data_IF_927839087481
#
_entry.id   IF_927839087481
#
_cell.length_a   1.000
_cell.length_b   1.000
_cell.length_c   1.000
_cell.angle_alpha   90.00
_cell.angle_beta   90.00
_cell.angle_gamma   90.00
#
_symmetry.space_group_name_H-M   'P 1'
#
loop_
_entity.id
_entity.type
_entity.pdbx_description
1 polymer ?
#
# COMPACT_ATOMS: atom_id res chain seq x y z
N UNK A 1 0.39 82.01 -8.33
CA UNK A 1 -0.56 81.95 -7.66
C UNK A 1 -1.21 80.57 -7.30
N UNK A 2 -1.45 80.76 -5.54
CA UNK A 2 -1.67 79.71 -4.88
C UNK A 2 -1.05 78.18 -4.99
N UNK A 3 -0.57 77.56 -3.80
CA UNK A 3 0.40 76.02 -3.69
C UNK A 3 -0.66 75.18 -3.10
N UNK A 4 -0.89 74.02 -3.51
CA UNK A 4 -1.62 72.85 -2.65
C UNK A 4 -0.54 72.12 -1.67
N UNK A 5 -1.58 72.00 -0.89
CA UNK A 5 -0.83 71.16 0.52
C UNK A 5 -0.51 70.21 0.07
N UNK A 6 0.64 69.30 0.47
CA UNK A 6 0.93 67.61 0.88
C UNK A 6 0.21 67.15 1.95
N UNK A 7 -0.48 66.40 2.36
CA UNK A 7 -1.18 65.79 3.38
C UNK A 7 0.16 64.25 3.36
N UNK A 8 0.44 64.55 4.40
CA UNK A 8 1.28 63.58 4.71
C UNK A 8 0.98 62.51 5.64
N UNK A 9 0.21 61.18 5.56
CA UNK A 9 0.08 60.14 5.87
C UNK A 9 1.24 59.47 6.25
N UNK A 10 1.30 58.84 7.63
CA UNK A 10 2.28 58.25 8.59
C UNK A 10 1.58 56.74 8.59
N UNK A 11 1.34 55.76 7.78
CA UNK A 11 0.71 54.19 8.16
C UNK A 11 1.92 53.97 9.46
N UNK A 12 1.19 53.14 10.46
CA UNK A 12 1.93 52.64 11.46
C UNK A 12 1.46 51.06 10.61
N UNK A 13 2.91 50.46 10.18
CA UNK A 13 3.14 49.35 10.22
C UNK A 13 2.73 48.05 11.52
N UNK A 14 2.07 47.88 11.49
CA UNK A 14 1.52 46.40 12.68
C UNK A 14 1.94 45.81 11.95
N UNK A 15 3.45 44.73 12.67
CA UNK A 15 3.96 43.70 12.39
C UNK A 15 3.30 41.95 12.96
N UNK A 16 2.35 42.05 12.97
CA UNK A 16 1.40 40.81 13.22
C UNK A 16 2.51 39.88 12.89
N UNK A 17 3.69 39.52 14.13
CA UNK A 17 4.01 37.93 14.35
C UNK A 17 3.21 36.65 13.92
N UNK A 18 2.52 36.23 12.95
CA UNK A 18 1.81 35.14 12.80
C UNK A 18 3.01 34.35 13.47
N UNK A 19 2.94 33.85 14.44
CA UNK A 19 3.89 32.36 15.00
C UNK A 19 3.20 31.12 14.36
N UNK A 20 4.27 31.03 13.44
CA UNK A 20 4.11 28.98 12.84
C UNK A 20 3.93 28.00 14.27
N UNK A 21 2.66 28.27 14.30
CA UNK A 21 3.10 26.59 14.98
C UNK A 21 3.36 25.65 14.43
N UNK A 22 4.33 24.89 14.35
CA UNK A 22 5.01 23.64 14.19
C UNK A 22 4.09 22.54 14.82
N UNK A 23 2.65 21.82 13.58
CA UNK A 23 2.38 21.15 14.15
C UNK A 23 2.61 20.15 13.82
N UNK A 24 3.56 19.01 14.72
CA UNK A 24 4.30 17.91 14.73
C UNK A 24 3.44 16.88 15.68
N UNK A 25 4.11 15.89 15.22
CA UNK A 25 3.41 15.11 15.71
C UNK A 25 3.21 14.66 17.65
N UNK A 26 3.13 16.11 17.71
CA UNK A 26 3.04 16.00 19.40
C UNK A 26 1.48 15.84 20.39
N UNK A 27 0.87 15.62 21.20
CA UNK A 27 -0.11 15.58 22.02
C UNK A 27 -0.08 16.54 22.67
N UNK A 28 -0.46 17.50 22.20
CA UNK A 28 -0.75 18.99 23.05
C UNK A 28 -1.15 18.92 24.11
N UNK A 29 -0.57 18.72 25.36
CA UNK A 29 -1.20 19.20 26.94
C UNK A 29 -0.69 20.87 26.74
N UNK A 30 -1.66 21.54 26.80
CA UNK A 30 -1.86 23.04 26.92
C UNK A 30 -2.97 22.63 28.33
N UNK A 31 -2.67 22.46 29.33
CA UNK A 31 -3.36 22.39 30.62
C UNK A 31 -2.24 22.04 31.61
N UNK A 32 -1.66 23.04 32.38
CA UNK A 32 -0.40 22.75 33.26
C UNK A 32 -1.64 22.06 34.49
N UNK A 33 -1.47 20.61 34.77
CA UNK A 33 -1.84 20.05 36.20
C UNK A 33 -0.26 19.12 36.14
N UNK A 34 0.09 19.29 37.51
CA UNK A 34 1.25 19.02 38.34
C UNK A 34 1.27 17.09 38.54
N UNK A 35 2.43 16.68 38.01
CA UNK A 35 2.54 15.39 38.00
C UNK A 35 1.44 14.19 37.73
N UNK A 36 1.39 13.89 36.34
CA UNK A 36 1.73 12.51 36.02
C UNK A 36 3.06 11.81 37.03
N UNK A 37 2.53 10.57 37.34
CA UNK A 37 4.03 9.98 37.44
C UNK A 37 4.56 9.01 36.54
N UNK A 38 5.82 9.56 36.52
CA UNK A 38 7.14 8.72 35.33
C UNK A 38 7.25 7.83 35.68
N UNK A 39 6.18 7.38 34.82
CA UNK A 39 6.12 6.00 34.56
C UNK A 39 7.73 5.27 33.79
N UNK A 40 8.75 5.35 34.61
CA UNK A 40 10.09 4.32 34.09
C UNK A 40 9.46 2.99 33.90
N UNK A 41 8.28 2.77 32.93
CA UNK A 41 8.32 1.76 32.54
C UNK A 41 9.45 0.54 32.14
N UNK A 42 9.73 -0.74 32.31
CA UNK A 42 10.69 -1.23 32.17
C UNK A 42 10.32 -2.11 30.80
N UNK A 43 10.15 -1.37 30.11
CA UNK A 43 9.55 -1.46 28.59
C UNK A 43 11.29 -2.13 28.13
N UNK A 44 11.11 -3.55 28.09
CA UNK A 44 12.28 -4.63 27.59
C UNK A 44 12.17 -4.25 25.83
N UNK A 45 13.11 -4.41 25.51
CA UNK A 45 13.23 -4.77 23.92
C UNK A 45 12.45 -5.87 23.63
N UNK A 46 11.55 -5.51 22.88
CA UNK A 46 10.53 -6.47 22.50
C UNK A 46 11.44 -7.68 20.90
N UNK A 47 12.44 -8.29 21.27
CA UNK A 47 13.09 -8.57 20.54
C UNK A 47 12.11 -9.70 19.58
N UNK A 48 12.04 -9.56 18.86
CA UNK A 48 11.10 -10.47 17.27
C UNK A 48 11.17 -11.80 17.48
N UNK A 49 10.49 -12.08 18.45
CA UNK A 49 10.47 -13.53 18.21
C UNK A 49 10.68 -14.65 17.25
N UNK A 50 11.00 -15.39 16.57
CA UNK A 50 10.84 -16.19 15.14
C UNK A 50 9.47 -15.84 15.22
N UNK A 51 8.97 -15.88 13.59
CA UNK A 51 7.35 -15.13 13.71
C UNK A 51 7.05 -16.82 13.50
N UNK A 52 5.94 -16.90 14.07
CA UNK A 52 5.31 -18.65 14.10
C UNK A 52 5.30 -19.08 12.71
N UNK A 53 5.25 -19.96 12.26
CA UNK A 53 5.46 -21.18 10.87
C UNK A 53 3.96 -20.14 10.12
N UNK A 54 4.23 -20.05 8.93
CA UNK A 54 3.09 -18.72 8.35
C UNK A 54 3.19 -17.00 8.67
N UNK A 55 3.74 -16.74 9.71
CA UNK A 55 3.88 -15.72 9.80
C UNK A 55 4.98 -14.56 9.41
N UNK A 56 5.76 -13.56 9.04
CA UNK A 56 6.66 -13.00 8.95
C UNK A 56 6.79 -11.55 9.31
N UNK A 57 7.55 -10.81 9.22
CA UNK A 57 7.82 -9.38 9.89
C UNK A 57 8.59 -8.27 8.99
N UNK A 58 7.86 -7.59 8.64
CA UNK A 58 8.45 -5.82 8.17
C UNK A 58 8.46 -4.90 9.03
N UNK A 59 9.70 -4.16 9.28
CA UNK A 59 9.85 -3.06 9.81
C UNK A 59 9.82 -1.81 8.58
N UNK A 60 9.54 -1.00 8.91
CA UNK A 60 9.51 0.61 8.39
C UNK A 60 9.27 1.93 8.61
N UNK A 61 10.05 2.57 8.41
CA UNK A 61 10.19 3.80 8.84
C UNK A 61 9.81 4.74 7.75
N UNK A 62 8.96 5.87 7.89
CA UNK A 62 8.30 6.85 6.79
C UNK A 62 7.80 8.17 7.55
N UNK A 63 8.43 8.97 8.20
CA UNK A 63 7.75 10.12 8.64
C UNK A 63 6.75 9.98 9.75
N UNK A 64 5.61 10.54 10.26
CA UNK A 64 5.03 9.97 11.44
C UNK A 64 4.23 8.32 11.24
N UNK A 65 4.52 7.95 12.54
CA UNK A 65 4.39 6.71 12.51
C UNK A 65 2.86 6.28 12.55
N UNK A 66 1.75 6.94 12.88
CA UNK A 66 0.32 7.12 13.34
C UNK A 66 0.06 7.24 11.45
N UNK A 67 0.54 7.72 10.48
CA UNK A 67 -0.21 7.81 9.10
C UNK A 67 0.78 6.23 8.50
N UNK A 68 1.83 5.84 9.08
CA UNK A 68 2.30 4.95 8.43
C UNK A 68 1.71 3.41 8.94
N UNK A 69 1.19 3.37 10.51
CA UNK A 69 0.12 2.68 11.30
C UNK A 69 -0.86 2.28 10.22
N UNK A 70 -1.55 3.30 10.10
CA UNK A 70 -2.92 3.61 9.01
C UNK A 70 -2.76 2.83 7.77
N UNK A 71 -1.49 2.96 7.28
CA UNK A 71 -1.04 2.81 5.54
C UNK A 71 -1.12 1.22 5.42
N UNK A 72 -0.86 0.57 6.93
CA UNK A 72 -0.90 -1.41 6.74
C UNK A 72 -1.89 -1.27 7.34
N UNK A 73 -2.69 -0.65 8.44
CA UNK A 73 -3.40 -1.54 9.28
C UNK A 73 -4.64 -1.45 8.40
N UNK A 74 -5.45 -2.58 8.00
CA UNK A 74 -6.68 -3.25 7.77
C UNK A 74 -5.85 -3.27 5.68
N UNK A 75 -4.92 -3.66 5.73
CA UNK A 75 -4.04 -4.47 4.57
C UNK A 75 -4.31 -5.45 4.37
N UNK A 76 -5.13 -6.35 3.21
CA UNK A 76 -5.24 -8.01 3.31
C UNK A 76 -3.95 -8.76 3.62
N UNK A 77 -3.78 -9.67 4.53
CA UNK A 77 -2.93 -10.57 4.93
C UNK A 77 -1.97 -9.89 6.06
N UNK A 78 -2.16 -8.56 6.52
CA UNK A 78 -1.70 -7.77 7.76
C UNK A 78 -2.26 -8.47 9.15
N UNK A 79 -1.97 -8.79 9.96
CA UNK A 79 -2.31 -9.48 11.26
C UNK A 79 -2.12 -8.27 12.24
N UNK A 80 -1.02 -7.57 12.29
CA UNK A 80 -1.01 -6.66 13.53
C UNK A 80 0.24 -5.42 12.41
N UNK A 81 0.26 -4.36 12.78
CA UNK A 81 0.65 -3.26 13.24
C UNK A 81 0.92 -2.56 14.43
N UNK A 82 2.16 -2.37 14.49
CA UNK A 82 3.11 -1.88 16.09
C UNK A 82 3.51 -0.51 15.44
N UNK A 83 3.14 0.79 16.08
CA UNK A 83 4.18 1.82 15.87
C UNK A 83 5.20 1.86 17.19
N UNK A 84 5.98 2.26 17.20
CA UNK A 84 7.61 2.37 17.91
C UNK A 84 8.88 2.96 17.22
N UNK A 85 9.87 2.45 17.62
CA UNK A 85 10.88 3.13 17.46
C UNK A 85 12.29 2.34 17.28
N UNK A 86 13.12 2.29 15.88
CA UNK A 86 14.09 1.67 15.40
C UNK A 86 15.33 2.48 14.76
N UNK A 87 16.18 2.22 14.65
CA UNK A 87 17.53 2.44 13.79
C UNK A 87 18.48 3.42 14.70
N UNK A 88 18.08 3.57 16.34
CA UNK A 88 18.73 4.45 17.26
C UNK A 88 20.24 3.44 18.01
N UNK A 89 20.69 3.82 18.84
CA UNK A 89 21.80 3.30 19.86
C UNK A 89 20.62 3.78 21.18
N UNK A 90 19.82 4.65 21.74
CA UNK A 90 19.61 4.37 23.20
C UNK A 90 18.75 3.19 23.17
N UNK A 91 18.86 2.60 24.35
CA UNK A 91 18.33 1.56 24.66
C UNK A 91 16.58 1.48 25.48
N UNK A 92 15.71 1.35 25.03
CA UNK A 92 14.20 1.84 26.02
C UNK A 92 14.41 3.20 25.80
N UNK A 93 14.30 3.94 24.53
CA UNK A 93 13.92 5.55 24.04
C UNK A 93 12.34 5.47 24.54
N UNK A 94 12.19 6.92 24.98
CA UNK A 94 10.76 7.51 25.65
C UNK A 94 10.26 8.17 24.17
N UNK A 95 9.36 8.63 23.86
CA UNK A 95 9.13 9.50 23.02
C UNK A 95 9.71 10.87 23.00
N UNK A 96 9.86 11.67 23.83
CA UNK A 96 10.19 12.99 24.44
C UNK A 96 11.66 12.52 23.76
N UNK A 97 12.58 11.16 24.42
CA UNK A 97 13.91 11.36 24.02
C UNK A 97 13.98 11.29 22.24
N UNK A 98 13.23 10.65 22.10
CA UNK A 98 13.43 10.40 20.19
C UNK A 98 12.89 11.69 19.20
N UNK A 99 12.11 12.74 20.25
CA UNK A 99 11.87 13.80 19.07
C UNK A 99 13.14 14.64 19.67
N UNK A 100 13.88 14.58 20.10
CA UNK A 100 14.86 15.29 20.54
C UNK A 100 15.54 15.58 19.10
N UNK A 101 15.62 13.93 17.92
CA UNK A 101 16.58 13.74 17.06
C UNK A 101 18.34 13.19 17.50
N UNK A 102 18.42 13.07 18.89
CA UNK A 102 20.04 12.49 19.13
C UNK A 102 20.01 11.29 18.96
N UNK A 103 18.39 10.37 19.37
CA UNK A 103 18.92 8.87 19.86
C UNK A 103 19.06 8.25 18.94
N UNK A 104 19.11 8.52 17.22
CA UNK A 104 19.09 8.36 16.53
C UNK A 104 18.22 7.12 15.95
N UNK A 105 17.15 6.98 16.36
CA UNK A 105 15.91 6.24 16.45
C UNK A 105 15.10 6.92 15.41
N UNK A 106 14.46 6.22 14.62
CA UNK A 106 13.15 6.74 13.43
C UNK A 106 11.69 6.33 14.06
N UNK A 107 11.10 7.30 14.02
CA UNK A 107 9.81 6.87 14.23
C UNK A 107 9.12 5.70 12.93
N UNK A 108 8.86 4.27 13.56
CA UNK A 108 8.69 3.09 12.48
C UNK A 108 7.31 2.15 13.24
N UNK A 109 7.41 1.85 12.18
CA UNK A 109 6.20 0.65 12.24
C UNK A 109 6.80 -1.21 12.23
N UNK A 110 5.89 -1.72 13.13
CA UNK A 110 6.67 -3.22 12.66
C UNK A 110 5.45 -3.94 12.69
N UNK A 111 5.09 -4.24 11.41
CA UNK A 111 4.33 -5.08 10.72
C UNK A 111 4.32 -6.67 10.65
N UNK A 112 3.58 -7.06 11.64
CA UNK A 112 3.69 -8.88 10.98
C UNK A 112 1.90 -8.99 10.32
N UNK A 113 3.01 -9.76 9.63
CA UNK A 113 1.98 -10.76 8.07
C UNK A 113 2.09 -11.99 7.90
N UNK A 114 0.76 -12.54 7.14
CA UNK A 114 0.62 -14.05 7.16
C UNK A 114 1.37 -14.55 5.25
N UNK A 115 2.89 -14.86 5.39
CA UNK A 115 3.49 -14.76 3.70
C UNK A 115 2.66 -15.44 3.07
N UNK A 116 1.65 -16.10 3.47
CA UNK A 116 0.76 -17.23 2.68
C UNK A 116 -0.28 -16.35 1.66
N UNK A 117 -0.72 -14.97 2.50
CA UNK A 117 -1.78 -13.98 2.12
C UNK A 117 -1.50 -13.20 1.10
N UNK A 118 -0.07 -12.47 1.96
CA UNK A 118 0.92 -11.46 1.27
C UNK A 118 2.41 -11.43 1.33
N UNK A 119 2.91 -10.97 0.27
CA UNK A 119 4.19 -11.16 0.15
C UNK A 119 5.27 -9.77 0.49
N UNK A 120 6.20 -10.19 0.68
CA UNK A 120 6.86 -8.59 1.21
C UNK A 120 6.90 -7.18 0.05
N UNK A 121 7.13 -7.71 -1.09
CA UNK A 121 7.08 -7.01 -2.44
C UNK A 121 5.61 -6.15 -1.91
N UNK A 122 4.67 -6.45 -2.02
CA UNK A 122 3.45 -6.32 -1.52
C UNK A 122 3.68 -5.02 -0.59
N UNK A 123 3.99 -5.31 0.84
CA UNK A 123 4.10 -4.58 1.83
C UNK A 123 5.31 -3.49 1.42
N UNK A 124 6.43 -3.68 0.43
CA UNK A 124 7.08 -2.29 -0.26
C UNK A 124 6.61 -1.67 -1.07
N UNK A 125 5.49 -1.90 -1.74
CA UNK A 125 4.89 -1.18 -2.40
C UNK A 125 3.72 -0.25 -1.59
N UNK A 126 3.12 -0.57 -0.35
CA UNK A 126 2.08 0.17 0.41
C UNK A 126 3.10 1.04 0.94
N UNK A 127 4.37 0.83 1.64
CA UNK A 127 5.24 1.88 1.85
C UNK A 127 5.55 2.97 1.15
N UNK A 128 6.12 2.83 -0.47
CA UNK A 128 6.16 3.45 -1.40
C UNK A 128 5.28 4.51 -1.10
N UNK A 129 4.24 4.25 -1.78
CA UNK A 129 2.82 5.10 -1.93
C UNK A 129 2.55 5.73 -1.00
N UNK A 130 3.39 5.73 0.40
CA UNK A 130 2.44 6.17 1.70
C UNK A 130 3.57 7.08 2.44
N UNK A 131 5.12 7.41 1.51
CA UNK A 131 6.55 7.87 2.08
C UNK A 131 6.28 9.12 1.02
N UNK A 132 7.18 9.99 1.25
CA UNK A 132 7.65 11.07 0.29
C UNK A 132 9.28 10.34 0.27
N UNK A 133 9.49 9.83 -0.62
CA UNK A 133 10.98 9.14 -0.47
C UNK A 133 12.12 10.06 -1.29
N UNK A 134 11.88 11.59 -1.28
CA UNK A 134 12.52 12.70 -1.79
C UNK A 134 13.11 13.52 -1.13
N UNK A 135 12.89 13.43 0.63
CA UNK A 135 13.21 14.27 1.95
C UNK A 135 13.82 13.44 2.62
N UNK A 136 15.04 14.32 2.64
CA UNK A 136 15.95 13.77 3.86
C UNK A 136 15.79 14.35 5.19
N UNK A 137 15.75 13.40 6.48
CA UNK A 137 15.53 14.10 8.14
C UNK A 137 14.22 14.50 7.62
N UNK A 138 13.46 14.22 7.11
CA UNK A 138 11.84 15.08 6.98
C UNK A 138 11.16 14.07 6.28
N UNK A 139 9.95 14.21 6.40
CA UNK A 139 8.63 13.73 5.95
C UNK A 139 7.38 14.75 5.96
N UNK A 140 6.90 15.34 5.07
CA UNK A 140 5.85 16.37 4.69
C UNK A 140 6.24 17.32 5.73
N UNK A 141 5.50 17.42 6.78
CA UNK A 141 5.73 18.35 7.43
C UNK A 141 6.06 18.41 8.66
N UNK A 142 6.79 17.08 9.09
CA UNK A 142 7.63 16.84 10.17
C UNK A 142 8.87 16.91 9.55
N UNK A 143 9.89 17.41 10.78
CA UNK A 143 11.23 17.74 10.66
C UNK A 143 12.20 17.19 11.25
N UNK A 144 13.22 16.37 11.46
CA UNK A 144 14.30 16.07 12.32
C UNK A 144 14.34 14.21 11.58
N UNK A 145 15.94 14.00 12.23
CA UNK A 145 16.16 13.05 11.73
C UNK A 145 15.11 11.54 12.10
N UNK A 146 14.34 11.65 13.11
CA UNK A 146 13.36 10.51 13.59
C UNK A 146 12.41 10.58 12.20
N UNK A 147 12.02 11.18 11.57
CA UNK A 147 11.06 11.23 10.37
C UNK A 147 11.76 11.13 9.26
N UNK A 148 13.00 10.62 9.19
CA UNK A 148 13.42 9.84 8.16
C UNK A 148 12.94 8.71 7.46
N UNK A 149 13.19 8.05 6.24
CA UNK A 149 12.43 6.70 5.25
C UNK A 149 13.52 6.19 4.95
N UNK A 150 13.08 5.06 5.90
CA UNK A 150 14.40 3.72 5.65
C UNK A 150 12.83 2.64 5.63
N UNK A 151 13.77 1.50 4.91
CA UNK A 151 13.47 0.12 5.17
C UNK A 151 14.62 -0.66 5.90
N UNK A 152 13.81 -1.35 6.95
CA UNK A 152 14.84 -2.25 7.84
C UNK A 152 14.48 -3.71 7.61
N UNK A 153 15.27 -4.35 6.64
CA UNK A 153 15.48 -5.68 6.19
C UNK A 153 16.12 -6.91 7.50
N UNK A 154 15.07 -7.67 7.92
CA UNK A 154 14.98 -8.71 8.75
C UNK A 154 15.91 -10.07 8.16
N UNK A 155 16.12 -9.88 6.55
CA UNK A 155 17.00 -11.49 6.37
C UNK A 155 17.31 -11.10 4.83
N UNK A 156 18.67 -12.00 4.39
CA UNK A 156 18.94 -11.37 3.12
C UNK A 156 17.78 -11.50 1.99
N UNK A 157 16.51 -12.26 2.22
CA UNK A 157 15.95 -12.17 0.64
C UNK A 157 15.04 -10.68 1.23
N UNK A 158 14.38 -10.11 2.08
CA UNK A 158 13.76 -8.93 2.60
C UNK A 158 14.86 -7.76 2.00
N UNK A 159 16.33 -8.09 2.39
CA UNK A 159 17.31 -7.41 1.73
C UNK A 159 17.18 -7.09 -0.09
N UNK A 160 17.01 -8.08 -0.77
CA UNK A 160 17.22 -8.46 -2.25
C UNK A 160 15.89 -7.67 -2.60
N UNK A 161 14.40 -8.10 -2.13
CA UNK A 161 13.73 -7.52 -2.80
C UNK A 161 13.40 -5.92 -2.17
N UNK A 162 14.01 -5.06 -1.31
CA UNK A 162 13.78 -4.00 -0.81
C UNK A 162 15.09 -3.23 -2.12
N UNK A 163 15.96 -3.19 -2.26
CA UNK A 163 17.12 -3.25 -3.48
C UNK A 163 16.39 -2.95 -4.62
N UNK A 164 15.76 -4.07 -4.87
CA UNK A 164 15.50 -4.40 -6.09
C UNK A 164 14.16 -3.33 -6.15
N UNK A 165 12.92 -3.42 -5.48
CA UNK A 165 12.22 -2.10 -5.31
C UNK A 165 12.63 -0.86 -5.90
N UNK A 166 13.45 -0.58 -5.00
CA UNK A 166 14.08 0.91 -4.72
C UNK A 166 15.01 0.82 -6.18
N UNK A 167 15.12 -0.07 -6.71
CA UNK A 167 16.34 0.15 -8.16
C UNK A 167 14.88 0.53 -9.52
N UNK A 168 13.90 -0.55 -8.62
CA UNK A 168 13.06 -0.09 -10.19
C UNK A 168 12.10 1.20 -10.29
N UNK A 169 11.96 1.82 -9.05
CA UNK A 169 11.73 3.21 -8.78
C UNK A 169 12.70 4.47 -9.61
N UNK A 170 14.08 4.17 -9.13
CA UNK A 170 15.01 5.20 -9.67
C UNK A 170 15.18 4.80 -11.22
N UNK A 171 15.07 3.44 -11.68
CA UNK A 171 14.74 2.83 -13.28
C UNK A 171 13.66 3.91 -13.72
N UNK A 172 12.59 3.78 -13.19
CA UNK A 172 11.37 4.11 -13.34
C UNK A 172 11.37 5.92 -14.43
N UNK A 173 12.40 6.67 -13.66
CA UNK A 173 12.44 8.12 -14.02
C UNK A 173 11.26 8.90 -13.54
N UNK A 174 10.67 8.36 -12.62
CA UNK A 174 9.57 8.60 -11.88
C UNK A 174 9.74 9.79 -11.39
N UNK A 175 11.08 10.36 -10.77
CA UNK A 175 11.29 11.19 -9.56
C UNK A 175 12.68 12.19 -10.55
N UNK A 176 12.45 13.19 -10.30
CA UNK A 176 13.87 13.85 -10.54
C UNK A 176 14.97 14.39 -10.02
N UNK A 177 14.60 14.10 -8.42
CA UNK A 177 15.85 13.70 -7.49
C UNK A 177 15.63 12.40 -7.09
N UNK A 178 17.29 12.01 -6.51
CA UNK A 178 17.39 10.75 -6.26
C UNK A 178 16.71 10.18 -5.05
N UNK A 179 16.80 9.16 -4.71
CA UNK A 179 15.82 8.20 -4.03
C UNK A 179 16.67 8.43 -2.68
N UNK A 180 15.85 8.90 -1.17
CA UNK A 180 17.14 9.37 -0.23
C UNK A 180 16.73 8.34 0.98
N UNK A 181 15.66 7.19 0.80
CA UNK A 181 15.06 6.53 1.35
C UNK A 181 16.40 5.34 1.58
N UNK A 182 16.85 5.03 2.74
CA UNK A 182 17.95 3.93 3.24
C UNK A 182 16.86 2.75 3.39
N UNK A 183 17.87 1.31 2.66
CA UNK A 183 17.80 0.52 3.34
C UNK A 183 18.89 -0.61 4.21
N UNK A 184 18.67 -0.41 5.73
CA UNK A 184 19.00 -0.82 6.65
C UNK A 184 18.79 -2.17 7.01
N UNK A 185 19.81 -3.22 7.76
CA UNK A 185 19.60 -3.90 8.31
C UNK A 185 18.90 -3.26 10.11
N UNK A 186 17.78 -4.85 9.99
CA UNK A 186 16.84 -4.03 11.12
C UNK A 186 17.13 -4.03 12.69
N UNK A 187 17.11 -3.03 13.62
CA UNK A 187 17.79 -3.11 14.99
C UNK A 187 16.76 -3.90 15.68
N UNK A 188 16.93 -3.31 16.83
CA UNK A 188 15.98 -3.64 18.07
C UNK A 188 14.71 -2.92 17.61
N UNK A 189 13.46 -3.53 18.18
CA UNK A 189 12.17 -2.57 18.01
C UNK A 189 11.74 -2.45 19.40
N UNK A 190 11.55 -0.91 19.53
CA UNK A 190 11.25 -0.29 20.99
C UNK A 190 9.68 -0.04 20.40
N UNK A 191 8.53 -0.44 21.13
CA UNK A 191 6.75 -0.28 20.66
C UNK A 191 6.65 1.15 21.83
N UNK A 192 6.09 2.24 20.52
CA UNK A 192 5.81 3.25 20.84
C UNK A 192 5.01 3.20 22.65
N UNK A 193 4.44 4.81 23.27
CA UNK A 193 3.46 4.92 24.14
C UNK A 193 1.94 4.25 23.78
N UNK A 194 1.75 3.51 24.48
CA UNK A 194 0.09 3.38 24.67
C UNK A 194 -0.93 3.94 23.88
N UNK A 195 -0.80 5.32 24.26
CA UNK A 195 -1.11 6.40 23.33
C UNK A 195 -1.28 6.77 21.45
N UNK A 196 -0.34 6.48 21.35
CA UNK A 196 0.45 6.51 19.54
C UNK A 196 -0.16 5.16 19.01
N UNK A 197 -0.61 4.32 19.86
CA UNK A 197 -0.82 3.06 19.27
C UNK A 197 -2.00 3.17 18.41
N UNK A 198 -2.53 3.28 17.47
CA UNK A 198 -3.46 3.08 15.91
C UNK A 198 -4.20 4.70 16.35
N UNK A 199 -3.31 5.64 16.84
CA UNK A 199 -3.73 7.09 16.94
C UNK A 199 -5.12 7.37 16.34
N UNK A 200 -5.42 7.15 14.74
CA UNK A 200 -6.09 7.46 13.85
C UNK A 200 -7.53 6.99 13.73
N UNK A 201 -7.41 5.81 14.74
CA UNK A 201 -8.53 5.21 15.63
C UNK A 201 -9.19 5.74 16.77
N UNK A 202 -8.26 5.96 17.40
CA UNK A 202 -8.16 6.67 19.13
C UNK A 202 -8.98 7.79 18.79
N UNK A 203 -8.12 8.75 18.08
CA UNK A 203 -8.50 10.04 18.16
C UNK A 203 -8.55 10.83 16.68
N UNK A 204 -9.68 10.58 15.96
CA UNK A 204 -9.49 10.46 14.14
C UNK A 204 -9.39 11.86 13.98
N UNK A 205 -10.31 12.83 14.59
CA UNK A 205 -10.56 14.21 14.27
C UNK A 205 -9.07 14.73 14.18
N UNK A 206 -8.65 14.32 15.37
CA UNK A 206 -6.92 15.46 15.37
C UNK A 206 -6.02 14.48 14.74
N UNK A 207 -5.85 13.53 14.44
CA UNK A 207 -5.00 13.09 13.24
C UNK A 207 -5.65 13.38 12.04
N UNK A 208 -7.04 13.75 11.62
CA UNK A 208 -7.34 14.53 10.50
C UNK A 208 -6.82 15.69 9.84
N UNK A 209 -6.91 16.43 11.04
CA UNK A 209 -6.59 17.74 11.13
C UNK A 209 -5.10 17.78 10.98
N UNK A 210 -4.52 16.77 11.59
CA UNK A 210 -3.01 16.71 11.48
C UNK A 210 -2.47 16.74 9.76
N UNK A 211 -3.14 15.47 8.86
CA UNK A 211 -2.84 15.02 7.79
C UNK A 211 -3.43 16.04 6.49
N UNK A 212 -4.30 16.87 6.91
CA UNK A 212 -4.92 17.82 6.08
C UNK A 212 -3.94 18.98 6.63
N UNK A 213 -3.18 19.56 7.80
CA UNK A 213 -2.60 20.46 7.77
C UNK A 213 -1.00 20.48 7.37
N UNK A 214 -0.66 19.13 7.34
CA UNK A 214 0.72 18.54 6.35
C UNK A 214 0.54 18.80 5.20
N UNK A 215 -0.72 18.35 4.55
CA UNK A 215 -1.39 18.54 2.83
C UNK A 215 -0.50 16.90 2.67
N UNK A 216 -0.48 16.36 3.90
CA UNK A 216 0.29 14.76 2.95
C UNK A 216 -0.21 14.40 1.77
N UNK A 217 -1.71 14.29 1.89
CA UNK A 217 -2.50 13.80 0.62
C UNK A 217 -2.45 14.29 -0.86
N UNK A 218 -2.06 15.71 -0.90
CA UNK A 218 -1.75 16.39 -1.99
C UNK A 218 -0.13 15.80 -2.21
N UNK A 219 0.63 16.01 -1.29
CA UNK A 219 2.01 15.45 -1.61
C UNK A 219 2.25 14.12 -2.01
N UNK A 220 1.49 13.16 -1.31
CA UNK A 220 1.33 11.89 -2.07
C UNK A 220 0.78 11.73 -3.68
N UNK A 221 0.02 12.45 -3.79
CA UNK A 221 -0.69 12.92 -5.20
C UNK A 221 0.39 13.97 -6.21
N UNK A 222 1.06 14.46 -5.80
CA UNK A 222 2.32 14.87 -6.47
C UNK A 222 3.19 13.48 -6.90
N UNK A 223 3.58 13.30 -5.71
CA UNK A 223 4.60 11.83 -5.94
C UNK A 223 4.12 10.77 -6.81
N UNK A 224 3.08 10.57 -6.63
CA UNK A 224 2.52 9.66 -7.39
C UNK A 224 1.60 9.56 -8.09
N UNK A 225 0.36 10.48 -8.63
CA UNK A 225 -0.62 10.47 -9.14
C UNK A 225 -1.77 10.24 -8.65
N UNK A 226 -2.91 10.06 -8.65
CA UNK A 226 -3.89 9.73 -8.57
C UNK A 226 -3.88 8.04 -7.72
N UNK A 227 -2.83 8.41 -7.06
CA UNK A 227 -3.34 6.47 -5.96
C UNK A 227 -4.60 6.50 -5.19
N UNK A 228 -5.26 7.37 -5.09
CA UNK A 228 -6.83 7.16 -5.05
C UNK A 228 -6.86 6.65 -5.97
N UNK A 229 -7.36 5.18 -5.86
CA UNK A 229 -7.96 4.17 -6.57
C UNK A 229 -8.53 4.84 -7.94
N UNK A 230 -7.91 4.41 -8.70
CA UNK A 230 -8.71 4.11 -10.18
C UNK A 230 -10.20 4.03 -10.40
N UNK A 231 -11.52 5.21 -9.86
CA UNK A 231 -12.41 4.97 -9.56
C UNK A 231 -13.31 3.73 -10.30
N UNK A 232 -12.89 2.66 -10.00
CA UNK A 232 -13.47 1.60 -11.02
C UNK A 232 -15.08 2.27 -10.94
N UNK A 233 -15.91 2.37 -12.00
CA UNK A 233 -16.88 2.33 -11.94
C UNK A 233 -17.68 1.33 -13.32
N UNK A 234 -18.63 0.71 -13.33
CA UNK A 234 -19.37 0.16 -13.66
C UNK A 234 -20.27 1.43 -15.14
N UNK A 235 -19.69 1.46 -16.57
CA UNK A 235 -20.10 2.34 -17.20
C UNK A 235 -21.55 1.92 -17.62
N UNK A 236 -22.58 2.74 -18.50
CA UNK A 236 -24.13 2.63 -18.58
C UNK A 236 -23.97 1.53 -19.42
N UNK A 237 -25.27 1.08 -19.74
CA UNK A 237 -25.41 -0.13 -20.79
C UNK A 237 -25.20 0.14 -22.15
N UNK A 238 -25.76 0.88 -22.58
CA UNK A 238 -25.23 1.82 -23.77
C UNK A 238 -23.49 2.14 -24.29
N UNK A 239 -23.04 2.29 -22.92
CA UNK A 239 -21.36 2.63 -23.32
C UNK A 239 -20.83 1.41 -23.25
N UNK A 240 -21.33 0.25 -22.34
CA UNK A 240 -20.88 -1.18 -22.41
C UNK A 240 -21.41 -1.87 -23.60
N UNK A 241 -22.41 -1.99 -24.41
CA UNK A 241 -22.86 -2.25 -26.00
C UNK A 241 -21.84 -1.95 -26.76
N UNK A 242 -21.42 -0.30 -26.73
CA UNK A 242 -20.37 0.06 -27.77
C UNK A 242 -18.49 -0.33 -27.62
N UNK A 243 -18.35 -0.48 -25.91
CA UNK A 243 -17.02 -0.91 -25.76
C UNK A 243 -16.95 -2.11 -25.68
N UNK A 244 -17.86 -3.17 -25.51
CA UNK A 244 -17.59 -4.64 -25.38
C UNK A 244 -17.91 -5.20 -26.94
N UNK A 245 -17.20 -6.60 -27.02
CA UNK A 245 -17.50 -7.31 -28.01
C UNK A 245 -19.13 -8.02 -27.81
N UNK A 246 -19.40 -8.91 -28.15
CA UNK A 246 -21.06 -9.32 -27.93
C UNK A 246 -20.90 -10.36 -26.91
N UNK A 247 -19.76 -10.87 -26.92
CA UNK A 247 -18.81 -12.20 -26.43
C UNK A 247 -18.65 -11.85 -24.83
N UNK A 248 -18.16 -10.78 -24.79
CA UNK A 248 -17.82 -9.70 -23.55
C UNK A 248 -19.06 -9.30 -22.95
N UNK A 249 -19.68 -8.36 -23.91
CA UNK A 249 -21.23 -8.68 -23.01
C UNK A 249 -21.66 -9.91 -22.49
N UNK A 250 -22.28 -10.41 -23.46
CA UNK A 250 -23.16 -12.10 -23.01
C UNK A 250 -21.97 -11.88 -21.58
N UNK A 251 -20.87 -12.76 -21.74
CA UNK A 251 -20.02 -13.42 -20.28
C UNK A 251 -20.78 -12.06 -19.14
N UNK A 252 -20.05 -11.01 -19.21
CA UNK A 252 -19.91 -9.98 -18.09
C UNK A 252 -21.30 -9.75 -17.71
N UNK A 253 -22.48 -9.65 -18.32
CA UNK A 253 -23.43 -8.96 -18.28
C UNK A 253 -24.56 -9.65 -18.03
N UNK A 254 -24.53 -10.99 -18.40
CA UNK A 254 -25.84 -11.89 -18.54
C UNK A 254 -25.26 -13.46 -18.34
N UNK A 255 -24.00 -13.24 -17.30
CA UNK A 255 -23.46 -14.43 -16.80
C UNK A 255 -23.00 -15.74 -17.60
N UNK A 256 -22.64 -15.45 -18.97
CA UNK A 256 -22.29 -16.40 -20.12
C UNK A 256 -21.14 -16.97 -19.60
N UNK A 257 -21.05 -17.84 -20.37
CA UNK A 257 -19.99 -18.56 -20.54
C UNK A 257 -19.29 -18.65 -22.05
N UNK A 258 -17.69 -18.70 -21.77
CA UNK A 258 -17.00 -18.69 -22.87
C UNK A 258 -16.68 -20.14 -23.31
N UNK A 259 -15.96 -20.67 -24.49
CA UNK A 259 -16.17 -21.69 -24.58
C UNK A 259 -14.34 -22.61 -24.34
N UNK A 260 -14.51 -23.54 -23.39
CA UNK A 260 -12.91 -24.08 -23.05
C UNK A 260 -11.78 -24.29 -24.30
N UNK A 261 -11.04 -24.31 -24.20
CA UNK A 261 -9.47 -24.00 -24.90
C UNK A 261 -9.72 -23.22 -26.23
N UNK A 262 -10.72 -22.36 -26.47
CA UNK A 262 -10.82 -21.61 -27.60
C UNK A 262 -11.14 -19.94 -27.03
N UNK A 263 -10.43 -19.79 -26.05
CA UNK A 263 -10.75 -18.45 -25.49
C UNK A 263 -9.35 -17.97 -25.24
N UNK A 264 -8.63 -16.30 -24.56
CA UNK A 264 -7.79 -15.78 -25.24
C UNK A 264 -6.74 -16.50 -24.05
N UNK A 265 -7.09 -16.52 -22.97
CA UNK A 265 -6.23 -16.58 -22.11
C UNK A 265 -5.74 -17.76 -21.05
N UNK A 266 -6.46 -18.89 -21.57
CA UNK A 266 -6.55 -20.08 -20.91
C UNK A 266 -5.02 -21.09 -20.88
N UNK A 267 -4.04 -20.34 -21.78
CA UNK A 267 -2.64 -21.01 -22.18
C UNK A 267 -1.95 -19.41 -22.08
N UNK A 268 -2.88 -18.62 -21.43
CA UNK A 268 -1.38 -16.96 -21.48
C UNK A 268 -0.23 -17.67 -20.40
N UNK A 269 0.75 -17.30 -20.82
CA UNK A 269 1.89 -17.84 -19.65
C UNK A 269 2.68 -16.27 -19.70
N UNK A 270 2.51 -15.43 -20.05
CA UNK A 270 3.43 -14.06 -20.11
C UNK A 270 3.00 -13.51 -18.59
N UNK A 271 4.24 -12.35 -17.92
CA UNK A 271 4.30 -11.83 -16.80
C UNK A 271 3.57 -11.09 -17.15
N UNK A 272 2.24 -10.66 -15.71
CA UNK A 272 1.37 -9.52 -15.97
C UNK A 272 0.05 -9.98 -15.31
N UNK A 273 -0.89 -8.57 -15.50
CA UNK A 273 -1.77 -8.97 -14.16
C UNK A 273 -3.56 -9.18 -15.27
N UNK A 274 -4.27 -9.21 -14.96
CA UNK A 274 -5.94 -9.11 -15.18
C UNK A 274 -6.41 -8.54 -14.80
N UNK A 275 -7.49 -7.75 -15.59
CA UNK A 275 -8.19 -6.55 -14.79
C UNK A 275 -9.63 -7.15 -15.38
N UNK A 276 -10.51 -6.20 -15.45
CA UNK A 276 -11.52 -6.81 -15.44
C UNK A 276 -12.39 -5.48 -16.79
N UNK A 277 -12.56 -6.51 -17.93
CA UNK A 277 -12.70 -5.77 -19.07
C UNK A 277 -13.81 -4.37 -18.61
N UNK A 278 -14.41 -4.41 -18.36
CA UNK A 278 -15.30 -3.56 -17.66
C UNK A 278 -15.07 -2.50 -17.00
N UNK A 279 -14.55 -2.37 -16.32
CA UNK A 279 -13.79 -1.30 -15.04
C UNK A 279 -12.82 -0.71 -15.21
N UNK A 280 -11.64 -1.67 -15.80
CA UNK A 280 -10.43 -1.73 -15.29
C UNK A 280 -10.22 -2.32 -13.99
N UNK A 281 -10.70 -2.73 -13.12
CA UNK A 281 -10.09 -2.95 -11.95
C UNK A 281 -9.60 -4.40 -11.71
N UNK A 282 -8.43 -4.10 -11.13
CA UNK A 282 -6.99 -5.29 -11.35
C UNK A 282 -7.70 -6.51 -10.33
N UNK A 283 -7.89 -8.08 -10.81
CA UNK A 283 -8.22 -9.19 -10.75
C UNK A 283 -7.48 -9.78 -9.68
N UNK A 284 -6.19 -9.75 -11.04
CA UNK A 284 -5.84 -11.27 -10.47
C UNK A 284 -4.42 -11.20 -11.67
N UNK A 285 -3.22 -11.91 -11.19
CA UNK A 285 -2.04 -11.82 -11.00
C UNK A 285 -1.81 -13.10 -12.06
N UNK A 286 -0.58 -13.05 -13.27
CA UNK A 286 0.06 -14.29 -13.62
C UNK A 286 0.79 -14.91 -13.20
N UNK A 287 1.37 -14.44 -11.35
CA UNK A 287 1.87 -15.28 -10.59
C UNK A 287 1.30 -16.40 -10.10
N UNK A 288 0.01 -15.53 -9.92
CA UNK A 288 -0.90 -16.92 -9.19
C UNK A 288 -2.15 -17.64 -10.79
N UNK A 289 -1.42 -17.54 -11.69
CA UNK A 289 -1.88 -18.59 -12.36
C UNK A 289 -1.67 -19.80 -12.52
N UNK A 290 -2.10 -20.67 -12.86
CA UNK A 290 -1.91 -21.77 -13.36
C UNK A 290 -2.64 -23.06 -14.58
N UNK A 291 -1.61 -23.77 -14.81
CA UNK A 291 -2.51 -24.77 -15.91
C UNK A 291 -3.52 -25.84 -14.53
N UNK A 292 -4.89 -25.71 -14.96
CA UNK A 292 -6.17 -26.18 -14.08
C UNK A 292 -6.81 -27.34 -15.27
N UNK A 293 -5.89 -27.55 -16.54
CA UNK A 293 -6.52 -28.45 -17.62
C UNK A 293 -8.17 -28.24 -17.63
N UNK A 294 -8.75 -27.01 -17.67
CA UNK A 294 -10.43 -26.62 -17.56
C UNK A 294 -10.56 -26.21 -19.18
N UNK A 295 -9.44 -26.07 -19.61
CA UNK A 295 -9.75 -24.75 -20.96
C UNK A 295 -9.89 -23.61 -20.74
N UNK A 296 -10.16 -23.06 -18.82
CA UNK A 296 -10.17 -21.71 -18.71
C UNK A 296 -8.92 -21.15 -18.08
N UNK A 297 -8.70 -19.75 -17.87
CA UNK A 297 -7.68 -19.39 -16.86
C UNK A 297 -7.98 -19.25 -15.50
N UNK A 298 -7.02 -19.88 -15.02
CA UNK A 298 -7.42 -20.80 -13.35
C UNK A 298 -6.20 -20.25 -12.54
N UNK A 299 -6.63 -19.55 -11.38
CA UNK A 299 -5.75 -18.63 -10.38
C UNK A 299 -6.16 -19.54 -8.69
N UNK A 300 -5.25 -19.23 -8.01
CA UNK A 300 -4.91 -19.66 -7.07
C UNK A 300 -5.42 -18.40 -5.51
N UNK A 301 -5.81 -17.01 -6.28
CA UNK A 301 -5.69 -16.11 -5.39
C UNK A 301 -6.04 -15.07 -6.42
N UNK A 302 -6.93 -14.20 -5.79
CA UNK A 302 -6.93 -12.14 -6.31
C UNK A 302 -6.05 -12.14 -5.92
N UNK A 303 -5.91 -11.29 -6.90
CA UNK A 303 -4.25 -9.79 -6.72
C UNK A 303 -5.05 -8.83 -5.93
N UNK A 304 -6.26 -8.25 -5.70
CA UNK A 304 -6.79 -7.70 -4.78
C UNK A 304 -8.21 -7.68 -4.14
N UNK A 305 -8.12 -8.94 -3.04
CA UNK A 305 -9.52 -9.43 -2.05
C UNK A 305 -10.86 -8.84 -2.25
N UNK A 306 -10.50 -7.20 -2.39
CA UNK A 306 -11.78 -6.38 -2.40
C UNK A 306 -12.28 -5.66 -3.89
N UNK A 307 -11.53 -6.28 -4.80
CA UNK A 307 -12.07 -6.45 -5.75
C UNK A 307 -13.22 -7.58 -6.45
N UNK A 308 -12.84 -8.37 -5.67
CA UNK A 308 -14.06 -9.56 -5.92
C UNK A 308 -15.22 -9.43 -4.88
N UNK A 309 -16.24 -9.94 -5.21
CA UNK A 309 -16.90 -10.33 -4.82
C UNK A 309 -17.84 -11.71 -5.03
N UNK A 310 -18.28 -12.21 -4.25
CA UNK A 310 -18.91 -13.75 -4.29
C UNK A 310 -20.60 -13.86 -4.04
N UNK A 311 -20.52 -14.61 -5.07
CA UNK A 311 -22.40 -14.96 -4.57
C UNK A 311 -22.64 -16.13 -5.30
N UNK A 312 -24.07 -16.64 -4.48
CA UNK A 312 -23.99 -18.23 -4.69
C UNK A 312 -24.98 -18.98 -5.78
N UNK A 313 -24.24 -19.35 -6.71
CA UNK A 313 -25.36 -19.56 -8.23
C UNK A 313 -25.85 -21.02 -7.86
N UNK A 314 -27.18 -20.98 -8.34
CA UNK A 314 -27.93 -22.39 -8.29
C UNK A 314 -28.24 -22.78 -9.48
N UNK A 315 -27.63 -22.34 -10.65
CA UNK A 315 -28.13 -22.12 -12.05
C UNK A 315 -27.70 -23.70 -12.68
N UNK A 316 -28.55 -24.47 -13.41
CA UNK A 316 -27.71 -26.01 -13.78
C UNK A 316 -28.11 -27.04 -12.85
N UNK A 317 -28.94 -27.12 -11.67
CA UNK A 317 -29.61 -27.96 -10.81
C UNK A 317 -27.93 -28.13 -9.72
N UNK A 318 -27.39 -27.58 -9.75
CA UNK A 318 -25.68 -27.29 -8.63
C UNK A 318 -25.49 -25.97 -7.66
N UNK A 319 -24.98 -26.37 -6.61
CA UNK A 319 -24.84 -25.06 -6.17
C UNK A 319 -23.68 -24.79 -6.55
N UNK A 320 -22.77 -23.36 -6.98
CA UNK A 320 -21.66 -23.19 -7.15
C UNK A 320 -21.29 -21.60 -6.59
N UNK A 321 -20.14 -21.12 -6.16
CA UNK A 321 -19.68 -19.97 -6.02
C UNK A 321 -19.53 -18.94 -7.11
N UNK A 322 -20.46 -17.87 -7.34
CA UNK A 322 -19.75 -17.13 -8.43
C UNK A 322 -19.18 -16.15 -8.39
N UNK A 323 -18.16 -15.78 -8.95
CA UNK A 323 -17.04 -14.30 -8.66
C UNK A 323 -17.55 -13.36 -9.44
N UNK A 324 -17.61 -12.05 -8.69
CA UNK A 324 -17.56 -11.29 -9.55
C UNK A 324 -16.69 -9.95 -9.72
N UNK A 325 -16.69 -8.98 -10.30
CA UNK A 325 -15.91 -7.86 -9.98
C UNK A 325 -16.93 -7.22 -8.91
N UNK A 326 -15.83 -6.12 -8.12
CA UNK A 326 -16.12 -5.60 -7.24
C UNK A 326 -17.21 -4.11 -7.46
N UNK A 327 -16.63 -3.14 -8.58
CA UNK A 327 -17.07 -2.09 -9.17
C UNK A 327 -17.39 -2.35 -10.89
N UNK A 328 -17.04 -3.12 -11.60
CA UNK A 328 -17.91 -3.43 -12.59
C UNK A 328 -19.26 -3.72 -12.78
N UNK A 329 -19.11 -4.97 -11.08
CA UNK A 329 -20.20 -6.04 -11.11
C UNK A 329 -20.00 -7.39 -12.53
N UNK A 330 -18.74 -7.48 -13.09
CA UNK A 330 -19.11 -8.42 -13.86
C UNK A 330 -18.86 -9.93 -13.58
N UNK A 331 -19.64 -10.55 -14.45
CA UNK A 331 -19.60 -12.24 -13.56
C UNK A 331 -18.48 -12.17 -14.55
N UNK A 332 -17.71 -12.96 -13.87
CA UNK A 332 -15.98 -13.41 -14.06
C UNK A 332 -15.74 -14.96 -14.45
N UNK A 333 -16.82 -15.88 -13.36
CA UNK A 333 -16.73 -16.70 -13.45
C UNK A 333 -17.18 -17.47 -12.15
N UNK A 334 -16.34 -18.75 -11.74
CA UNK A 334 -16.77 -19.41 -10.59
C UNK A 334 -15.50 -19.72 -9.68
N UNK A 335 -15.95 -20.10 -7.91
CA UNK A 335 -14.38 -20.30 -7.69
C UNK A 335 -14.90 -22.54 -6.87
N UNK A 336 -14.02 -22.59 -6.98
CA UNK A 336 -13.74 -24.14 -6.23
C UNK A 336 -12.95 -24.34 -5.71
N UNK A 337 -12.58 -25.20 -4.94
CA UNK A 337 -12.43 -26.31 -3.76
C UNK A 337 -11.16 -27.03 -3.83
N UNK A 338 -11.04 -27.27 -5.18
CA UNK A 338 -10.27 -28.19 -6.31
C UNK A 338 -8.78 -27.62 -6.32
N UNK A 339 -8.46 -26.40 -6.21
CA UNK A 339 -7.37 -25.88 -6.33
C UNK A 339 -6.08 -26.31 -5.79
N UNK A 340 -4.63 -26.08 -6.15
CA UNK A 340 -3.82 -26.22 -5.68
C UNK A 340 -3.08 -25.63 -4.43
N UNK A 341 -2.77 -26.45 -3.25
CA UNK A 341 -1.84 -25.29 -2.14
C UNK A 341 -0.97 -24.37 -2.71
N UNK A 342 -1.27 -23.02 -1.71
CA UNK A 342 -1.29 -23.34 -0.67
C UNK A 342 -3.09 -23.47 0.11
N UNK A 343 -3.70 -22.53 -0.92
CA UNK A 343 -5.22 -21.69 -0.83
C UNK A 343 -6.15 -23.15 -0.65
N UNK A 344 -5.97 -24.09 -1.89
CA UNK A 344 -7.30 -25.07 -2.04
C UNK A 344 -7.75 -24.70 -3.13
N UNK A 345 -8.05 -23.56 -3.44
CA UNK A 345 -9.06 -22.88 -4.19
C UNK A 345 -8.55 -22.64 -5.67
N UNK A 346 -9.33 -22.95 -6.23
CA UNK A 346 -9.42 -22.76 -7.67
C UNK A 346 -10.20 -21.51 -8.55
N UNK A 347 -9.98 -20.39 -8.73
CA UNK A 347 -10.35 -19.04 -9.71
C UNK A 347 -10.67 -19.54 -10.71
N UNK A 348 -11.99 -19.99 -11.82
CA UNK A 348 -12.08 -20.30 -13.16
C UNK A 348 -12.82 -19.27 -13.74
N UNK A 349 -12.12 -18.47 -14.43
CA UNK A 349 -12.34 -17.00 -15.22
C UNK A 349 -12.40 -17.47 -16.21
N UNK A 350 -13.50 -16.22 -16.91
CA UNK A 350 -13.86 -16.69 -18.20
C UNK A 350 -12.64 -15.33 -18.86
N UNK A 351 -12.12 -15.97 -19.63
CA UNK A 351 -11.18 -14.55 -20.68
C UNK A 351 -11.73 -13.45 -21.34
N UNK A 352 -13.00 -13.56 -21.43
CA UNK A 352 -13.97 -12.91 -22.16
C UNK A 352 -14.56 -11.85 -21.21
N UNK A 353 -14.59 -11.92 -20.01
CA UNK A 353 -14.42 -10.84 -18.94
C UNK A 353 -13.48 -10.40 -18.15
N UNK A 354 -12.12 -10.54 -18.88
CA UNK A 354 -10.73 -10.28 -18.50
C UNK A 354 -9.96 -9.04 -19.76
N UNK A 355 -9.22 -8.78 -19.20
CA UNK A 355 -8.24 -7.67 -20.39
C UNK A 355 -6.21 -8.09 -19.59
N UNK A 356 -5.55 -8.52 -19.88
CA UNK A 356 -4.55 -9.01 -19.71
C UNK A 356 -3.76 -7.54 -20.00
N UNK A 357 -2.91 -7.03 -19.04
CA UNK A 357 -2.12 -5.88 -18.50
C UNK A 357 -0.39 -7.18 -18.76
N UNK A 358 0.90 -6.75 -19.69
CA UNK A 358 1.67 -7.11 -19.68
C UNK A 358 2.67 -6.77 -18.39
N UNK A 359 3.68 -7.24 -18.14
CA UNK A 359 4.38 -6.47 -17.14
C UNK A 359 4.60 -5.49 -17.59
N UNK A 360 5.79 -5.50 -18.72
CA UNK A 360 6.69 -4.22 -19.25
C UNK A 360 5.42 -3.07 -19.68
N UNK A 361 4.01 -2.97 -19.19
CA UNK A 361 3.31 -2.07 -20.04
C UNK A 361 2.74 -1.51 -18.57
N UNK A 362 2.61 -2.01 -17.48
CA UNK A 362 1.97 -1.55 -15.94
C UNK A 362 2.18 -0.06 -15.94
N UNK A 363 3.46 0.43 -16.24
CA UNK A 363 3.38 1.72 -15.60
C UNK A 363 2.32 2.90 -16.72
N UNK A 364 2.81 2.36 -18.41
CA UNK A 364 2.31 3.01 -19.27
C UNK A 364 0.43 2.94 -18.92
N UNK A 365 -0.13 2.03 -18.68
CA UNK A 365 -1.81 1.58 -18.48
C UNK A 365 -2.40 1.96 -17.10
N UNK A 366 -1.20 2.34 -16.15
CA UNK A 366 -1.87 3.27 -14.91
C UNK A 366 -1.47 1.99 -13.55
N UNK A 367 -1.23 1.27 -14.25
CA UNK A 367 -1.17 0.20 -13.38
C UNK A 367 0.49 -0.21 -12.52
N UNK A 368 1.15 0.90 -12.38
CA UNK A 368 2.65 1.34 -11.72
C UNK A 368 2.92 0.05 -10.87
N UNK A 369 1.75 0.04 -9.69
CA UNK A 369 1.85 -0.19 -8.83
C UNK A 369 2.30 -1.68 -8.37
N UNK A 370 1.73 -2.45 -9.25
CA UNK A 370 1.86 -3.89 -9.61
C UNK A 370 3.15 -4.32 -10.77
N UNK A 371 3.79 -3.53 -10.78
CA UNK A 371 5.56 -3.59 -11.46
C UNK A 371 6.29 -4.09 -10.84
N UNK A 372 6.67 -3.79 -9.37
CA UNK A 372 7.21 -5.00 -8.65
C UNK A 372 7.10 -5.71 -8.30
N UNK A 373 5.62 -6.99 -8.90
CA UNK A 373 5.81 -7.89 -8.51
C UNK A 373 6.49 -8.90 -9.51
N UNK A 374 6.81 -8.14 -10.33
CA UNK A 374 7.29 -9.05 -12.10
C UNK A 374 8.78 -8.60 -12.02
N UNK A 375 9.43 -7.44 -11.16
CA UNK A 375 11.34 -6.93 -11.26
C UNK A 375 12.05 -8.48 -11.04
N UNK A 376 11.56 -9.32 -10.36
CA UNK A 376 12.35 -10.45 -9.25
C UNK A 376 12.27 -11.59 -10.24
N UNK A 377 11.10 -11.42 -11.22
CA UNK A 377 11.13 -12.81 -12.44
C UNK A 377 12.27 -12.77 -13.29
N UNK A 378 13.01 -11.25 -13.94
CA UNK A 378 13.87 -11.30 -15.22
C UNK A 378 15.51 -11.58 -14.50
N UNK A 379 15.86 -12.00 -13.50
CA UNK A 379 17.10 -12.39 -13.04
C UNK A 379 17.13 -13.83 -12.50
N UNK A 380 16.10 -14.67 -12.54
CA UNK A 380 16.05 -16.17 -11.88
C UNK A 380 15.90 -16.99 -12.50
N UNK A 381 16.99 -17.64 -12.84
CA UNK A 381 17.75 -19.10 -13.22
C UNK A 381 16.59 -20.16 -12.67
N UNK A 382 16.34 -20.86 -14.13
CA UNK A 382 15.43 -22.19 -14.07
C UNK A 382 16.24 -23.13 -12.70
N UNK A 383 14.74 -23.38 -11.74
CA UNK A 383 15.50 -24.23 -10.62
C UNK A 383 14.86 -25.55 -11.22
N UNK A 384 15.18 -26.23 -12.14
CA UNK A 384 14.38 -27.88 -12.27
C UNK A 384 14.75 -28.20 -11.00
N UNK A 385 13.90 -28.43 -10.53
CA UNK A 385 13.45 -29.28 -9.22
C UNK A 385 12.69 -30.82 -9.60
N UNK A 386 13.78 -32.02 -9.11
CA UNK A 386 13.54 -33.30 -9.78
C UNK A 386 12.13 -33.56 -9.68
#
# INVERSE_FOLDING_TARGET
>A
MRPTSLLSWTGAAVAGLLGMSTLNCRPADATGRPGAPSATSDRQPVTVPAAPAGQAVATFAGGCFWSMQKAFDGVPGVIDVVAGYAGGTKANPSYEDVETGETGHAESVRVTYDSARINYARLLDVYWHHIDPLTLNSAFCDYGPQYRSIIFYHDAAQRRVAEASKRALDESHRFKSPIVTTIEAATPFYPAEAYHQRFYKTNPARYEAYRIGCRRDARLHELWGDTTKMTYRKPSDAELRQKLTPEQYAVTQHEGTERPFANAYWDNHAPGIYVDVVSGEPLFSSLDKYDSRTGWPSFTRPLEPENITTKTDRQLGMERTEVRSAHGESHLGHVFDDGPAPTGLRYCMNSAALRFVPADRLEAEGYGQYAVLFTSAASGTKQIIP
#
